data_IF_724893445543
#
_entry.id   IF_724893445543
#
_cell.length_a   1.000
_cell.length_b   1.000
_cell.length_c   1.000
_cell.angle_alpha   90.00
_cell.angle_beta   90.00
_cell.angle_gamma   90.00
#
_symmetry.space_group_name_H-M   'P 1'
#
loop_
_entity.id
_entity.type
_entity.pdbx_description
1 polymer ?
#
# COMPACT_ATOMS: atom_id res chain seq x y z
N UNK A 1 4.17 15.35 -2.72
CA UNK A 1 3.38 13.97 -3.48
C UNK A 1 2.67 13.36 -1.68
N UNK A 2 1.23 13.31 -1.93
CA UNK A 2 0.74 12.34 -0.49
C UNK A 2 1.28 11.11 -0.78
N UNK A 3 1.64 10.23 0.25
CA UNK A 3 1.66 9.04 -0.11
C UNK A 3 0.92 8.02 0.88
N UNK A 4 -0.06 8.76 1.71
CA UNK A 4 -1.05 8.02 2.51
C UNK A 4 -2.12 7.74 2.49
N UNK A 5 -2.37 6.32 2.12
CA UNK A 5 -3.78 5.84 1.45
C UNK A 5 -4.30 5.66 1.93
N UNK A 6 -5.53 5.64 1.96
CA UNK A 6 -6.88 5.13 2.41
C UNK A 6 -6.91 3.57 2.15
N UNK A 7 -7.90 3.02 2.87
CA UNK A 7 -7.84 1.14 2.32
C UNK A 7 -8.40 1.12 1.16
N UNK A 8 -9.33 1.87 0.73
CA UNK A 8 -10.09 1.54 -0.95
C UNK A 8 -9.08 2.38 -1.83
N UNK A 9 -7.93 3.42 -1.89
CA UNK A 9 -6.97 3.73 -2.52
C UNK A 9 -5.77 2.45 -3.08
N UNK A 10 -5.44 2.44 -1.11
CA UNK A 10 -4.62 0.97 -1.53
C UNK A 10 -5.01 -0.06 -2.69
N UNK A 11 -6.32 -0.52 -2.44
CA UNK A 11 -6.74 -1.94 -2.69
C UNK A 11 -7.04 -1.82 -4.63
N UNK A 12 -6.62 -0.29 -4.86
CA UNK A 12 -6.37 -0.23 -6.32
C UNK A 12 -5.24 -0.23 -6.69
N UNK A 13 -4.16 0.51 -5.78
CA UNK A 13 -3.01 0.42 -5.99
C UNK A 13 -2.49 -1.16 -6.03
N UNK A 14 -2.86 -2.08 -4.77
CA UNK A 14 -2.78 -3.38 -4.75
C UNK A 14 -2.62 -4.11 -6.30
N UNK A 15 -4.12 -3.89 -7.06
CA UNK A 15 -3.92 -4.49 -8.13
C UNK A 15 -2.89 -3.88 -9.38
N UNK A 16 -2.56 -2.34 -9.26
CA UNK A 16 -1.52 -2.29 -10.50
C UNK A 16 -0.33 -2.65 -9.58
N UNK A 17 0.70 -2.42 -8.52
CA UNK A 17 1.21 -3.46 -8.17
C UNK A 17 1.82 -4.60 -8.48
N UNK A 18 0.37 -5.14 -8.65
CA UNK A 18 0.67 -7.13 -8.78
C UNK A 18 0.92 -7.25 -10.28
N UNK A 19 0.26 -6.27 -10.95
CA UNK A 19 0.06 -6.61 -12.37
C UNK A 19 1.69 -6.52 -13.36
N UNK A 20 2.41 -5.90 -13.17
CA UNK A 20 4.03 -5.65 -13.69
C UNK A 20 3.84 -5.09 -15.30
N UNK A 21 2.16 -4.41 -15.15
CA UNK A 21 2.15 -3.64 -16.50
C UNK A 21 1.49 -2.63 -15.89
N UNK A 22 1.12 -1.75 -16.97
CA UNK A 22 -0.35 -0.89 -17.30
C UNK A 22 -1.49 -1.61 -17.19
N UNK A 23 -2.64 -0.97 -16.57
CA UNK A 23 -4.00 -1.63 -16.77
C UNK A 23 -5.18 -0.79 -17.21
N UNK A 24 -5.75 -1.14 -17.89
CA UNK A 24 -7.04 -0.02 -18.16
C UNK A 24 -8.16 -0.19 -16.94
N UNK A 25 -8.51 0.99 -17.14
CA UNK A 25 -9.79 1.15 -15.59
C UNK A 25 -10.39 0.36 -15.48
N UNK A 26 -10.80 -0.58 -16.46
CA UNK A 26 -11.87 -1.13 -17.44
C UNK A 26 -11.58 -2.41 -16.24
N UNK A 27 -9.68 -2.82 -16.78
CA UNK A 27 -9.46 -4.05 -16.04
C UNK A 27 -9.54 -4.04 -14.62
N UNK A 28 -8.91 -2.78 -14.40
CA UNK A 28 -9.12 -2.77 -13.16
C UNK A 28 -10.44 -2.99 -12.20
N UNK A 29 -11.43 -2.56 -12.86
CA UNK A 29 -12.43 -2.85 -12.27
C UNK A 29 -12.89 -3.99 -12.28
N UNK A 30 -13.03 -4.64 -13.20
CA UNK A 30 -12.98 -6.41 -13.19
C UNK A 30 -12.27 -7.06 -12.18
N UNK A 31 -11.22 -6.55 -11.79
CA UNK A 31 -10.13 -7.48 -10.93
C UNK A 31 -10.90 -6.83 -9.73
N UNK A 32 -11.30 -6.11 -9.49
CA UNK A 32 -11.59 -5.47 -7.79
C UNK A 32 -13.21 -6.21 -7.90
N UNK A 33 -13.93 -6.05 -8.90
CA UNK A 33 -15.37 -6.48 -8.74
C UNK A 33 -15.44 -8.56 -8.68
N UNK A 34 -14.45 -8.94 -8.96
CA UNK A 34 -14.14 -10.30 -8.58
C UNK A 34 -13.51 -10.49 -7.15
N UNK A 35 -12.52 -9.54 -6.31
CA UNK A 35 -12.03 -9.78 -5.33
C UNK A 35 -12.55 -9.39 -3.72
N UNK A 36 -13.30 -8.19 -4.74
CA UNK A 36 -13.96 -7.15 -3.38
C UNK A 36 -15.30 -7.25 -3.50
N UNK A 37 -15.77 -7.63 -4.78
CA UNK A 37 -17.11 -7.10 -5.20
C UNK A 37 -17.58 -5.91 -5.67
N UNK A 38 -16.69 -4.92 -5.76
CA UNK A 38 -16.88 -3.55 -6.21
C UNK A 38 -17.53 -3.22 -7.54
N UNK A 39 -18.78 -2.15 -7.52
CA UNK A 39 -19.24 -2.16 -8.92
C UNK A 39 -18.22 -1.42 -9.67
N UNK A 40 -18.23 -0.87 -10.53
CA UNK A 40 -17.75 -0.53 -11.87
C UNK A 40 -17.50 0.98 -11.28
N UNK A 41 -18.45 1.64 -10.83
CA UNK A 41 -18.77 3.34 -10.59
C UNK A 41 -17.88 3.65 -9.12
N UNK A 42 -17.69 2.75 -8.24
CA UNK A 42 -17.50 2.47 -7.33
C UNK A 42 -15.51 2.99 -7.51
N UNK A 43 -14.98 1.95 -8.58
CA UNK A 43 -13.60 1.41 -8.73
C UNK A 43 -13.37 3.10 -9.71
N UNK A 44 -14.11 3.13 -10.24
CA UNK A 44 -13.72 4.80 -11.25
C UNK A 44 -13.54 5.43 -10.39
N UNK A 45 -14.16 5.59 -9.26
CA UNK A 45 -14.20 6.76 -8.03
C UNK A 45 -12.85 6.61 -7.41
N UNK A 46 -12.59 5.58 -6.93
CA UNK A 46 -11.40 5.63 -6.26
C UNK A 46 -10.04 5.62 -7.41
N UNK A 47 -10.13 5.13 -8.62
CA UNK A 47 -8.96 5.13 -9.39
C UNK A 47 -8.79 6.82 -9.30
N UNK A 48 -10.22 8.01 -9.83
CA UNK A 48 -9.66 9.20 -9.91
C UNK A 48 -9.35 9.95 -8.45
N UNK A 49 -9.64 9.41 -7.29
CA UNK A 49 -9.14 10.06 -6.40
C UNK A 49 -7.08 9.30 -6.26
N UNK A 50 -6.77 8.41 -6.60
CA UNK A 50 -5.85 8.31 -7.22
C UNK A 50 -4.72 9.06 -8.06
N UNK A 51 -5.62 9.44 -8.70
CA UNK A 51 -4.48 10.32 -10.16
C UNK A 51 -4.87 11.31 -9.15
N UNK A 52 -6.02 12.48 -8.84
CA UNK A 52 -5.54 13.49 -7.73
C UNK A 52 -5.20 13.50 -7.21
N UNK A 53 -4.46 12.78 -5.92
CA UNK A 53 -3.72 12.44 -5.19
C UNK A 53 -2.26 12.50 -6.03
N UNK A 54 -2.23 11.88 -7.48
CA UNK A 54 -1.10 12.01 -7.97
C UNK A 54 0.16 10.78 -7.76
N UNK A 55 -0.88 9.39 -7.46
CA UNK A 55 -0.29 8.32 -7.14
C UNK A 55 -0.68 7.06 -8.37
N UNK A 56 -1.40 7.56 -9.38
CA UNK A 56 -1.65 6.95 -10.41
C UNK A 56 -1.96 7.97 -11.77
N UNK A 57 -1.09 7.94 -12.69
CA UNK A 57 -0.96 8.80 -14.18
C UNK A 57 -1.98 8.08 -14.79
N UNK A 58 -3.25 8.96 -15.64
CA UNK A 58 -3.72 8.36 -16.54
C UNK A 58 -3.38 8.42 -17.66
N UNK A 59 -2.94 7.32 -18.73
CA UNK A 59 -3.01 7.55 -20.01
C UNK A 59 -3.94 7.24 -21.29
N UNK A 60 -4.00 7.90 -22.40
CA UNK A 60 -4.78 7.49 -23.72
C UNK A 60 -3.96 6.73 -24.66
N UNK A 61 -4.65 6.34 -25.31
CA UNK A 61 -5.97 5.76 -25.06
C UNK A 61 -6.57 4.45 -24.08
N UNK A 62 -7.77 4.98 -24.21
CA UNK A 62 -8.51 3.60 -22.84
C UNK A 62 -8.00 3.49 -21.76
N UNK A 63 -8.08 4.81 -21.27
CA UNK A 63 -7.98 5.00 -19.81
C UNK A 63 -6.95 4.27 -19.13
N UNK A 64 -5.64 4.01 -19.59
CA UNK A 64 -5.02 3.51 -19.09
C UNK A 64 -3.79 3.98 -17.84
N UNK A 65 -3.83 3.23 -16.52
CA UNK A 65 -3.72 3.51 -15.51
C UNK A 65 -1.61 3.56 -15.02
N UNK A 66 -1.14 4.05 -15.23
CA UNK A 66 0.02 3.59 -14.75
C UNK A 66 0.61 3.66 -13.16
N UNK A 67 0.92 3.28 -12.06
CA UNK A 67 1.19 3.37 -10.69
C UNK A 67 2.34 4.74 -10.45
N UNK A 68 2.60 5.83 -10.43
CA UNK A 68 3.58 6.83 -9.99
C UNK A 68 4.35 6.22 -8.65
N UNK A 69 4.03 5.48 -7.68
CA UNK A 69 4.92 5.47 -6.63
C UNK A 69 4.59 3.98 -6.22
N UNK A 70 5.59 3.57 -6.01
CA UNK A 70 6.30 1.85 -5.04
C UNK A 70 5.23 1.62 -4.27
N UNK A 71 5.32 0.16 -4.10
CA UNK A 71 4.36 -0.53 -2.89
C UNK A 71 5.53 0.11 -1.69
N UNK A 72 6.62 -0.12 -1.74
CA UNK A 72 7.87 -0.01 -0.63
C UNK A 72 8.03 1.31 -0.36
N UNK A 73 7.43 2.14 -1.64
CA UNK A 73 7.47 4.08 -0.61
C UNK A 73 6.53 4.45 -0.07
N UNK A 74 5.07 3.38 -0.23
CA UNK A 74 3.86 3.83 0.26
C UNK A 74 4.07 2.89 2.04
N UNK A 75 4.45 1.67 1.87
CA UNK A 75 4.65 1.23 2.68
C UNK A 75 5.87 1.49 3.57
N UNK A 76 7.07 2.39 3.66
CA UNK A 76 7.97 2.61 4.60
C UNK A 76 7.64 4.29 4.98
N UNK A 77 6.45 5.04 4.27
CA UNK A 77 5.96 6.23 4.62
C UNK A 77 4.73 5.84 5.81
N UNK A 78 4.13 4.88 5.48
CA UNK A 78 3.02 4.45 6.51
C UNK A 78 3.78 3.75 7.90
N UNK A 79 4.62 3.25 7.82
CA UNK A 79 5.57 2.58 8.74
C UNK A 79 6.37 4.02 9.86
N UNK A 80 6.81 5.18 9.25
CA UNK A 80 7.03 6.21 9.56
C UNK A 80 6.29 7.35 9.87
N UNK A 81 4.83 7.50 9.62
CA UNK A 81 4.26 7.67 10.45
C UNK A 81 3.23 7.43 11.47
N UNK A 82 3.24 6.11 11.65
CA UNK A 82 2.96 5.54 12.33
C UNK A 82 3.43 5.39 13.95
N UNK A 83 5.14 5.33 13.92
CA UNK A 83 5.97 5.32 14.72
C UNK A 83 6.13 6.55 15.20
N UNK A 84 5.53 7.58 14.16
CA UNK A 84 5.68 9.15 14.81
C UNK A 84 4.57 9.40 15.39
N UNK A 85 3.55 8.89 14.90
CA UNK A 85 2.27 9.67 15.60
C UNK A 85 1.60 8.94 16.69
N UNK A 86 1.89 7.82 17.06
CA UNK A 86 1.46 6.58 17.75
C UNK A 86 2.51 6.10 18.69
N UNK A 87 3.68 6.08 18.37
CA UNK A 87 5.28 5.44 19.42
C UNK A 87 5.85 6.79 19.91
N UNK A 88 5.50 8.05 19.34
CA UNK A 88 6.37 9.05 19.36
C UNK A 88 7.90 9.00 19.28
N UNK A 89 7.52 8.89 18.20
CA UNK A 89 9.06 8.72 17.19
C UNK A 89 10.39 7.52 17.62
N UNK A 90 9.39 6.67 18.17
CA UNK A 90 10.25 5.41 18.71
C UNK A 90 9.68 3.77 17.88
N UNK A 91 10.49 3.60 17.41
CA UNK A 91 10.54 2.46 16.74
C UNK A 91 10.86 1.16 17.73
N UNK A 92 10.97 1.52 18.56
CA UNK A 92 11.55 0.46 19.77
C UNK A 92 10.33 -0.14 20.76
N UNK A 93 9.43 1.31 21.08
CA UNK A 93 8.31 1.63 21.45
C UNK A 93 7.33 0.26 20.58
N UNK A 94 6.74 0.39 19.07
CA UNK A 94 6.44 -0.12 18.56
C UNK A 94 6.49 -2.01 18.70
N UNK A 95 7.62 -2.20 18.41
CA UNK A 95 8.18 -3.49 18.46
C UNK A 95 8.09 -3.97 20.23
N UNK A 96 8.31 -3.79 20.90
CA UNK A 96 7.46 -3.75 22.38
C UNK A 96 6.31 -4.00 22.75
N UNK A 97 5.23 -3.25 21.88
CA UNK A 97 4.21 -2.80 21.74
C UNK A 97 3.65 -4.67 21.38
N UNK A 98 4.26 -4.85 19.90
CA UNK A 98 4.01 -6.20 19.23
C UNK A 98 4.59 -6.94 20.09
N UNK A 99 5.60 -7.45 20.88
CA UNK A 99 6.10 -8.79 21.47
C UNK A 99 5.30 -8.81 22.78
N UNK A 100 5.03 -7.86 23.79
CA UNK A 100 3.98 -7.91 24.36
C UNK A 100 2.65 -8.33 24.48
N UNK A 101 1.98 -8.07 23.08
CA UNK A 101 1.13 -8.53 22.74
C UNK A 101 0.66 -9.73 22.17
N UNK A 102 2.14 -10.37 21.79
CA UNK A 102 2.58 -11.75 21.09
C UNK A 102 1.72 -11.82 19.69
N UNK A 103 2.38 -10.68 19.14
CA UNK A 103 1.48 -10.42 17.49
C UNK A 103 2.11 -11.43 16.70
N UNK A 104 3.70 -11.71 17.18
CA UNK A 104 5.22 -11.35 16.22
C UNK A 104 5.27 -13.27 16.80
N UNK A 105 5.34 -14.21 15.94
CA UNK A 105 5.30 -15.47 15.75
C UNK A 105 7.00 -15.60 15.85
N UNK A 106 7.24 -17.04 16.40
CA UNK A 106 8.99 -17.03 16.48
C UNK A 106 9.72 -16.92 15.05
N UNK A 107 9.34 -16.85 14.39
CA UNK A 107 9.60 -17.06 12.73
C UNK A 107 10.05 -15.47 12.37
N UNK A 108 9.03 -14.80 12.71
CA UNK A 108 9.06 -13.57 12.41
C UNK A 108 10.00 -12.93 12.87
N UNK A 109 9.98 -13.26 14.53
CA UNK A 109 11.34 -12.91 15.47
C UNK A 109 12.71 -12.60 15.11
N UNK A 110 13.22 -13.83 14.39
CA UNK A 110 14.49 -14.96 13.82
C UNK A 110 14.14 -13.89 12.43
N UNK A 111 13.34 -13.22 11.93
CA UNK A 111 13.89 -13.01 10.34
C UNK A 111 14.02 -11.42 10.85
N UNK A 112 13.17 -10.82 11.82
CA UNK A 112 13.91 -9.46 12.14
C UNK A 112 14.93 -9.75 12.81
N UNK A 113 15.54 -10.14 13.49
CA UNK A 113 16.66 -10.03 14.41
C UNK A 113 18.00 -10.45 13.04
N UNK A 114 17.87 -11.05 11.88
CA UNK A 114 18.50 -11.07 10.55
C UNK A 114 18.49 -10.33 10.11
N UNK A 115 17.75 -9.65 9.31
CA UNK A 115 17.42 -8.04 9.11
C UNK A 115 18.26 -6.70 9.74
N UNK A 116 18.21 -7.03 11.33
CA UNK A 116 18.90 -6.05 12.35
C UNK A 116 20.45 -6.22 11.88
N UNK A 117 20.81 -7.44 11.95
CA UNK A 117 21.89 -7.91 11.95
C UNK A 117 22.58 -7.68 10.66
N UNK A 118 21.81 -7.89 9.64
CA UNK A 118 22.63 -6.87 8.11
C UNK A 118 23.04 -5.51 8.12
N UNK A 119 22.28 -4.61 8.85
CA UNK A 119 22.87 -3.49 9.27
C UNK A 119 23.88 -2.79 9.76
N UNK A 120 24.78 -3.89 10.12
CA UNK A 120 25.72 -3.84 10.97
C UNK A 120 26.86 -4.07 10.17
#
# INVERSE_FOLDING_TARGET
MELKLFDSERKVMEVLWQADAPLTAKEIAVRLDEAVGWNKNTTYTVIKKCIDKGTIQRREPNFQCLPLVRREEVQAAAAAELVDKVFDGSASLLFASLLSGKQLPPEEIQRLRALIDELE
#
